data_IF_091930478207
#
_entry.id   IF_091930478207
#
_cell.length_a   1.000
_cell.length_b   1.000
_cell.length_c   1.000
_cell.angle_alpha   90.00
_cell.angle_beta   90.00
_cell.angle_gamma   90.00
#
_symmetry.space_group_name_H-M   'P 1'
#
loop_
_entity.id
_entity.type
_entity.pdbx_description
1 polymer ?
#
# COMPACT_ATOMS: atom_id res chain seq x y z
N UNK A 1 -23.44 -17.11 -37.24
CA UNK A 1 -22.89 -15.66 -37.07
C UNK A 1 -22.32 -15.12 -35.41
N UNK A 2 -20.70 -15.31 -36.06
CA UNK A 2 -19.79 -15.67 -34.81
C UNK A 2 -19.76 -13.55 -34.62
N UNK A 3 -20.06 -13.29 -32.86
CA UNK A 3 -20.13 -12.32 -32.72
C UNK A 3 -18.38 -11.99 -31.83
N UNK A 4 -18.00 -11.16 -32.97
CA UNK A 4 -16.42 -11.17 -33.03
C UNK A 4 -15.69 -9.35 -31.00
N UNK A 5 -16.04 -10.89 -30.72
CA UNK A 5 -15.60 -9.73 -29.71
C UNK A 5 -14.49 -8.64 -29.24
N UNK A 6 -14.95 -7.30 -28.93
CA UNK A 6 -13.59 -6.21 -29.30
C UNK A 6 -12.60 -6.98 -28.23
N UNK A 7 -11.60 -7.65 -28.34
CA UNK A 7 -10.72 -7.94 -27.10
C UNK A 7 -9.86 -7.31 -27.01
N UNK A 8 -9.29 -6.08 -28.34
CA UNK A 8 -8.17 -5.42 -28.16
C UNK A 8 -8.28 -3.83 -27.20
N UNK A 9 -9.40 -3.44 -27.09
CA UNK A 9 -9.76 -2.32 -26.30
C UNK A 9 -9.37 -2.62 -25.16
N UNK A 10 -10.15 -3.81 -24.08
CA UNK A 10 -10.19 -3.84 -22.89
C UNK A 10 -8.39 -3.79 -21.88
N UNK A 11 -8.02 -4.99 -23.13
CA UNK A 11 -6.49 -5.41 -23.02
C UNK A 11 -5.39 -3.91 -23.09
N UNK A 12 -5.40 -2.78 -23.53
CA UNK A 12 -5.14 -1.42 -23.83
C UNK A 12 -4.91 -1.03 -22.42
N UNK A 13 -6.52 -0.73 -21.89
CA UNK A 13 -6.82 -0.14 -20.71
C UNK A 13 -6.40 -0.97 -19.40
N UNK A 14 -6.18 -1.81 -19.27
CA UNK A 14 -5.43 -2.97 -18.57
C UNK A 14 -4.18 -2.38 -18.05
N UNK A 15 -3.43 -2.63 -18.95
CA UNK A 15 -2.19 -2.21 -19.47
C UNK A 15 -1.71 -0.97 -19.48
N UNK A 16 -2.20 0.31 -20.12
CA UNK A 16 -2.35 1.33 -19.34
C UNK A 16 -2.65 1.46 -18.00
N UNK A 17 -3.78 1.27 -17.34
CA UNK A 17 -4.19 1.17 -15.72
C UNK A 17 -2.66 0.45 -15.08
N UNK A 18 -2.47 -0.46 -15.26
CA UNK A 18 -1.76 -1.31 -14.53
C UNK A 18 -0.03 -0.32 -14.65
N UNK A 19 0.21 -0.05 -15.45
CA UNK A 19 1.43 1.03 -15.97
C UNK A 19 1.51 2.44 -15.30
N UNK A 20 -0.15 3.14 -15.29
CA UNK A 20 -0.44 4.24 -14.49
C UNK A 20 -0.51 3.80 -12.76
N UNK A 21 -0.48 2.68 -12.40
CA UNK A 21 -0.34 2.53 -10.85
C UNK A 21 1.28 2.45 -10.65
N UNK A 22 1.75 1.49 -11.18
CA UNK A 22 3.12 1.46 -11.03
C UNK A 22 3.53 2.92 -10.89
N UNK A 23 3.75 3.79 -11.94
CA UNK A 23 4.47 4.89 -11.71
C UNK A 23 3.97 6.04 -10.82
N UNK A 24 2.50 5.56 -10.65
CA UNK A 24 2.08 6.29 -9.53
C UNK A 24 2.18 6.06 -7.74
N UNK A 25 2.63 4.61 -7.70
CA UNK A 25 3.06 3.83 -6.52
C UNK A 25 5.01 4.36 -6.65
N UNK A 26 5.74 5.01 -7.35
CA UNK A 26 6.82 5.54 -7.39
C UNK A 26 6.90 6.77 -7.13
N UNK A 27 6.18 7.86 -7.81
CA UNK A 27 5.86 8.80 -7.71
C UNK A 27 5.11 9.15 -6.42
N UNK A 28 4.46 8.41 -5.85
CA UNK A 28 4.02 8.63 -4.15
C UNK A 28 5.16 8.91 -3.11
N UNK A 29 6.06 7.65 -3.36
CA UNK A 29 7.11 7.89 -2.27
C UNK A 29 8.11 9.09 -2.87
N UNK A 30 8.12 8.92 -4.19
CA UNK A 30 9.19 10.52 -4.72
C UNK A 30 9.08 11.36 -3.74
N UNK A 31 7.52 12.09 -4.77
CA UNK A 31 7.12 13.21 -3.53
C UNK A 31 6.67 13.36 -2.27
N UNK A 32 7.49 12.40 -1.69
CA UNK A 32 6.85 12.41 -0.15
C UNK A 32 6.46 13.73 0.38
N UNK A 33 5.12 13.93 1.59
CA UNK A 33 4.90 14.97 1.55
C UNK A 33 5.91 15.02 3.00
N UNK A 34 6.73 15.96 3.14
CA UNK A 34 7.52 16.31 4.68
C UNK A 34 6.67 17.15 5.35
N UNK A 35 6.49 16.43 6.60
CA UNK A 35 6.03 17.39 7.64
C UNK A 35 6.81 18.22 8.69
N UNK A 36 6.48 18.84 9.33
CA UNK A 36 7.39 19.33 10.42
C UNK A 36 8.56 18.30 10.97
N UNK A 37 9.78 18.45 11.18
CA UNK A 37 10.86 17.54 12.07
C UNK A 37 10.98 16.67 10.93
N UNK A 38 11.03 16.58 9.39
CA UNK A 38 11.56 15.45 8.39
C UNK A 38 10.71 14.74 8.43
N UNK A 39 9.56 14.36 9.03
CA UNK A 39 8.57 13.34 9.12
C UNK A 39 7.88 13.73 8.13
N UNK A 40 8.69 12.52 6.97
CA UNK A 40 7.81 12.27 5.47
C UNK A 40 6.85 11.17 5.28
N UNK A 41 5.98 11.46 4.85
CA UNK A 41 5.00 10.86 4.88
C UNK A 41 4.76 10.24 3.20
N UNK A 42 4.60 8.78 2.91
CA UNK A 42 4.88 8.53 1.66
C UNK A 42 3.28 7.72 1.20
N UNK A 43 3.07 7.71 -0.06
CA UNK A 43 2.18 7.60 -0.59
C UNK A 43 2.08 6.56 -1.44
N UNK A 44 3.12 5.91 -2.02
CA UNK A 44 3.19 4.65 -3.00
C UNK A 44 2.48 3.27 -2.55
N UNK A 45 2.57 3.20 -1.12
CA UNK A 45 1.69 2.11 -0.71
C UNK A 45 -0.13 2.16 -1.44
N UNK A 46 -0.45 2.86 -1.65
CA UNK A 46 -1.63 2.67 -2.02
C UNK A 46 -2.01 1.91 -3.07
N UNK A 47 -1.07 2.67 -4.31
CA UNK A 47 -0.81 2.30 -5.63
C UNK A 47 -0.80 1.01 -5.60
N UNK A 48 0.55 -0.07 -4.92
CA UNK A 48 0.63 -1.16 -4.46
C UNK A 48 -0.74 -1.85 -3.73
N UNK A 49 -1.46 -1.57 -3.13
CA UNK A 49 -2.86 -2.44 -2.64
C UNK A 49 -3.89 -2.33 -4.11
N UNK A 50 -3.68 -1.18 -4.63
CA UNK A 50 -4.50 -0.83 -5.82
C UNK A 50 -3.91 -1.99 -6.75
N UNK A 51 -3.28 -2.15 -6.91
CA UNK A 51 -2.45 -3.61 -7.72
C UNK A 51 -2.59 -4.85 -7.55
N UNK A 52 -2.26 -5.05 -6.23
CA UNK A 52 -2.46 -6.12 -5.74
C UNK A 52 -4.00 -6.32 -5.63
N UNK A 53 -5.16 -5.76 -5.39
CA UNK A 53 -6.54 -6.04 -5.85
C UNK A 53 -7.51 -6.30 -6.91
N UNK A 54 -6.88 -5.37 -8.08
CA UNK A 54 -6.81 -5.33 -9.68
C UNK A 54 -6.41 -5.95 -10.40
N UNK A 55 -4.88 -6.37 -10.50
CA UNK A 55 -3.96 -6.98 -11.60
C UNK A 55 -3.47 -8.28 -10.58
N UNK A 56 -3.77 -8.49 -9.02
CA UNK A 56 -3.24 -9.57 -8.20
C UNK A 56 -2.05 -9.34 -7.92
N UNK A 57 -1.92 -10.80 -6.70
CA UNK A 57 -0.44 -10.77 -6.42
C UNK A 57 1.27 -9.99 -6.82
N UNK A 58 1.06 -11.33 -8.13
CA UNK A 58 2.41 -10.92 -8.82
C UNK A 58 3.25 -9.10 -9.30
N UNK A 59 1.64 -8.53 -9.88
CA UNK A 59 1.99 -7.39 -10.27
C UNK A 59 2.26 -6.05 -8.59
N UNK A 60 1.22 -6.95 -7.61
CA UNK A 60 1.47 -5.77 -6.70
C UNK A 60 2.78 -5.88 -5.68
N UNK A 61 3.27 -7.47 -5.99
CA UNK A 61 4.82 -7.54 -5.56
C UNK A 61 5.88 -6.79 -6.42
N UNK A 62 5.93 -6.38 -7.50
CA UNK A 62 6.78 -5.68 -8.77
C UNK A 62 6.42 -4.22 -8.01
N UNK A 63 5.08 -3.55 -7.97
CA UNK A 63 4.86 -2.26 -7.48
C UNK A 63 5.04 -2.18 -6.21
N UNK A 64 5.36 -2.97 -5.57
CA UNK A 64 5.78 -2.97 -3.79
C UNK A 64 7.45 -2.84 -3.85
N UNK A 65 8.12 -3.33 -4.57
CA UNK A 65 9.62 -3.38 -4.44
C UNK A 65 9.70 -2.19 -5.24
N UNK A 66 9.43 -1.68 -6.55
CA UNK A 66 9.62 -0.48 -7.54
C UNK A 66 9.14 0.64 -6.59
N UNK A 67 8.06 0.89 -5.93
CA UNK A 67 7.71 1.69 -5.24
C UNK A 67 8.70 1.85 -3.71
N UNK A 68 8.70 1.11 -2.97
CA UNK A 68 9.80 1.25 -2.23
C UNK A 68 10.93 1.26 -2.50
N UNK A 69 11.52 0.78 -3.48
CA UNK A 69 13.14 1.25 -3.89
C UNK A 69 13.46 2.79 -3.91
N UNK A 70 12.53 3.53 -4.46
CA UNK A 70 12.72 5.37 -4.40
C UNK A 70 12.89 5.68 -2.69
N UNK A 71 12.96 4.80 -1.77
CA UNK A 71 13.35 5.25 -0.69
C UNK A 71 14.40 5.55 -0.19
N UNK A 72 15.65 4.56 -1.11
CA UNK A 72 16.62 4.01 -0.67
C UNK A 72 17.63 5.33 -1.11
N UNK A 73 16.84 5.97 -2.46
CA UNK A 73 17.62 7.05 -2.72
C UNK A 73 17.45 8.66 -1.90
N UNK A 74 16.19 8.29 -1.06
CA UNK A 74 15.48 9.45 -0.21
C UNK A 74 16.36 9.56 1.17
N UNK A 75 16.43 8.01 1.69
CA UNK A 75 17.18 7.85 3.07
C UNK A 75 18.43 7.15 3.16
N UNK A 76 18.94 6.95 1.76
CA UNK A 76 20.32 6.83 1.86
C UNK A 76 20.66 5.23 2.44
N UNK A 77 19.34 3.97 2.88
CA UNK A 77 19.58 3.17 3.50
C UNK A 77 18.55 1.85 3.10
N UNK A 78 18.49 0.28 3.00
CA UNK A 78 17.67 -0.12 2.58
C UNK A 78 16.69 -0.71 3.36
N UNK A 79 16.56 -0.34 4.08
CA UNK A 79 15.63 -0.85 5.70
C UNK A 79 13.83 -0.43 5.20
N UNK A 80 13.80 0.20 4.88
CA UNK A 80 12.53 0.72 4.31
C UNK A 80 12.10 -0.25 2.98
N UNK A 81 12.76 -0.47 2.71
CA UNK A 81 12.44 -2.23 1.20
C UNK A 81 12.22 -2.72 1.98
N UNK A 82 12.90 -3.59 2.71
CA UNK A 82 12.66 -4.72 3.27
C UNK A 82 11.57 -4.63 4.21
N UNK A 83 11.11 -3.85 5.15
CA UNK A 83 9.66 -3.58 5.96
C UNK A 83 8.72 -3.57 5.25
N UNK A 84 8.66 -2.56 3.64
CA UNK A 84 7.61 -2.54 3.22
C UNK A 84 6.97 -3.40 2.12
N UNK A 85 8.28 -4.42 1.95
CA UNK A 85 8.02 -5.49 0.85
C UNK A 85 7.78 -6.95 2.07
N UNK A 86 8.44 -6.53 3.06
CA UNK A 86 7.62 -7.66 4.07
C UNK A 86 5.33 -7.16 4.48
N UNK A 87 5.65 -5.74 4.77
CA UNK A 87 4.15 -5.50 4.65
C UNK A 87 3.77 -5.95 3.27
N UNK A 88 4.04 -5.83 2.00
CA UNK A 88 3.08 -6.31 1.29
C UNK A 88 3.65 -7.79 1.15
N UNK A 89 4.25 -8.49 1.30
CA UNK A 89 4.26 -10.11 1.69
C UNK A 89 3.40 -10.77 2.57
N UNK A 90 2.81 -10.01 3.65
CA UNK A 90 2.75 -10.65 4.82
C UNK A 90 0.99 -10.08 4.27
N UNK A 91 0.57 -8.96 4.11
CA UNK A 91 -1.25 -8.69 4.26
C UNK A 91 -1.41 -9.11 2.47
N UNK A 92 -0.49 -9.35 1.41
CA UNK A 92 -1.30 -9.73 0.17
C UNK A 92 -1.47 -10.98 0.30
N UNK A 93 -0.42 -12.02 0.72
CA UNK A 93 -0.79 -13.37 0.82
C UNK A 93 -1.62 -13.90 1.81
N UNK A 94 -2.40 -13.34 2.71
CA UNK A 94 -3.54 -12.99 3.60
C UNK A 94 -5.01 -12.86 2.60
N UNK A 95 -4.49 -11.49 2.47
CA UNK A 95 -5.48 -11.36 1.84
C UNK A 95 -5.82 -11.99 0.47
N UNK A 96 -4.91 -12.72 -0.62
CA UNK A 96 -5.52 -13.63 -1.83
C UNK A 96 -5.82 -14.39 -1.18
N UNK A 97 -5.57 -15.39 -0.06
CA UNK A 97 -5.67 -16.84 0.28
C UNK A 97 -7.15 -16.42 1.02
N UNK A 98 -7.34 -15.67 2.16
CA UNK A 98 -8.77 -15.31 3.37
C UNK A 98 -9.51 -14.43 2.92
N UNK A 99 -9.00 -13.53 1.83
CA UNK A 99 -10.24 -12.34 1.16
C UNK A 99 -10.47 -11.59 2.29
N UNK A 100 -9.45 -11.34 3.54
CA UNK A 100 -10.03 -10.64 4.19
C UNK A 100 -9.29 -9.07 4.18
N UNK A 101 -9.61 -8.08 5.25
CA UNK A 101 -10.02 -6.90 4.85
C UNK A 101 -8.37 -6.34 5.40
N UNK A 102 -8.26 -5.82 4.14
CA UNK A 102 -7.23 -4.87 4.01
C UNK A 102 -6.56 -4.20 4.98
N UNK A 103 -7.04 -3.09 5.77
CA UNK A 103 -6.98 -2.02 6.55
C UNK A 103 -6.40 -3.37 8.21
N UNK A 104 -7.33 -4.40 8.33
CA UNK A 104 -6.76 -4.94 9.31
C UNK A 104 -5.84 -5.75 9.36
N UNK A 105 -5.62 -6.58 8.01
CA UNK A 105 -4.26 -7.04 8.17
C UNK A 105 -3.24 -6.19 8.41
N UNK A 106 -3.33 -5.05 7.61
CA UNK A 106 -2.00 -4.35 7.34
C UNK A 106 -1.88 -3.53 8.65
N UNK A 107 -3.10 -3.46 9.46
CA UNK A 107 -2.53 -3.27 11.09
C UNK A 107 -2.43 -4.05 11.76
N UNK A 108 -2.79 -5.62 11.73
CA UNK A 108 -2.04 -6.51 12.01
C UNK A 108 -0.19 -6.63 12.13
N UNK A 109 -0.20 -6.59 10.44
CA UNK A 109 1.28 -6.40 10.35
C UNK A 109 1.95 -5.18 11.29
N UNK A 110 1.77 -4.35 11.37
CA UNK A 110 2.22 -3.05 11.73
C UNK A 110 2.76 -3.38 13.33
N UNK A 111 1.33 -3.60 13.76
CA UNK A 111 1.81 -3.98 15.41
C UNK A 111 2.89 -5.06 15.58
N UNK A 112 2.62 -6.00 15.08
CA UNK A 112 3.08 -7.62 15.40
C UNK A 112 4.24 -7.27 14.88
N UNK A 113 4.88 -7.00 13.23
CA UNK A 113 5.96 -7.17 12.56
C UNK A 113 6.65 -5.87 12.10
N UNK A 114 5.85 -5.27 11.12
CA UNK A 114 6.57 -3.74 11.32
C UNK A 114 7.02 -2.46 12.22
N UNK A 115 6.10 -2.51 13.12
CA UNK A 115 7.03 -1.94 14.50
C UNK A 115 8.01 -2.72 15.10
N UNK A 116 8.10 -3.65 15.58
CA UNK A 116 9.11 -4.59 15.57
C UNK A 116 10.71 -4.50 15.15
N UNK A 117 9.95 -4.70 13.43
CA UNK A 117 11.35 -4.38 12.48
C UNK A 117 11.79 -3.20 12.39
N UNK A 118 11.02 -1.63 12.16
CA UNK A 118 11.20 -0.67 12.15
C UNK A 118 12.19 -0.73 13.44
N UNK A 119 12.06 -0.79 14.74
CA UNK A 119 13.17 -1.03 16.18
C UNK A 119 13.65 -1.78 15.85
N UNK A 120 14.39 -2.81 15.02
CA UNK A 120 15.34 -3.75 14.96
C UNK A 120 16.35 -2.69 14.10
N UNK A 121 15.66 -2.12 13.19
CA UNK A 121 16.84 -2.07 11.84
C UNK A 121 16.92 -0.39 12.26
N UNK A 122 16.45 0.39 12.93
CA UNK A 122 16.69 1.85 12.93
C UNK A 122 17.37 1.74 14.53
N UNK A 123 17.13 1.37 15.69
CA UNK A 123 17.53 1.31 16.78
C UNK A 123 19.32 0.77 16.72
N UNK A 124 19.01 -0.76 16.56
CA UNK A 124 20.25 -1.76 16.54
C UNK A 124 20.72 -1.64 16.02
N UNK A 125 20.47 -1.75 14.75
CA UNK A 125 21.49 -1.58 13.42
C UNK A 125 21.79 -0.54 13.14
N UNK A 126 20.93 0.52 12.46
CA UNK A 126 21.43 2.00 12.66
C UNK A 126 22.25 2.62 13.82
N UNK A 127 22.06 2.33 14.84
CA UNK A 127 22.19 3.08 15.95
C UNK A 127 21.39 4.25 16.13
N UNK A 128 20.08 4.55 15.96
CA UNK A 128 19.76 5.66 15.85
C UNK A 128 19.09 6.28 17.24
N UNK A 129 18.86 7.04 17.54
CA UNK A 129 19.14 7.74 19.22
C UNK A 129 17.17 7.14 19.78
N UNK A 130 17.10 6.36 20.56
CA UNK A 130 15.86 5.87 20.73
C UNK A 130 14.37 7.06 20.47
N UNK A 131 14.38 7.68 21.08
CA UNK A 131 13.05 9.10 20.73
C UNK A 131 13.34 8.88 19.33
N UNK A 132 14.36 9.37 18.50
CA UNK A 132 14.33 9.32 17.04
C UNK A 132 13.50 8.09 16.12
N UNK A 133 14.26 6.82 16.76
CA UNK A 133 13.29 5.49 16.30
C UNK A 133 12.39 5.35 17.22
N UNK A 134 11.41 5.81 18.06
CA UNK A 134 9.76 5.30 18.27
C UNK A 134 9.29 6.24 17.54
N UNK A 135 10.08 7.83 17.12
CA UNK A 135 9.22 8.34 16.07
C UNK A 135 8.99 7.74 14.79
N UNK A 136 9.95 7.28 14.26
CA UNK A 136 10.47 6.74 12.49
C UNK A 136 9.20 5.50 12.72
N UNK A 137 9.15 4.84 14.21
CA UNK A 137 8.77 3.47 14.11
C UNK A 137 6.77 3.75 14.20
N UNK A 138 6.45 5.03 15.00
CA UNK A 138 5.25 5.36 15.20
C UNK A 138 5.23 5.68 13.66
N UNK A 139 5.68 6.95 12.92
CA UNK A 139 5.59 7.07 12.00
C UNK A 139 5.30 6.30 10.64
N UNK A 140 6.19 5.38 10.70
CA UNK A 140 6.03 4.28 9.29
C UNK A 140 4.79 3.42 9.45
N UNK A 141 4.17 3.56 10.90
CA UNK A 141 2.98 2.47 10.97
C UNK A 141 1.42 3.00 10.68
N UNK A 142 2.07 4.64 11.00
CA UNK A 142 0.42 5.39 10.55
C UNK A 142 0.39 5.46 9.04
N UNK A 143 1.43 5.92 8.33
CA UNK A 143 1.39 5.84 7.21
C UNK A 143 1.34 4.48 6.06
N UNK A 144 1.82 3.22 6.76
CA UNK A 144 1.50 1.86 5.87
C UNK A 144 -0.26 1.93 6.25
N UNK A 145 -0.76 2.12 7.28
CA UNK A 145 -1.81 2.14 7.88
C UNK A 145 -3.25 2.92 7.00
N UNK A 146 -2.88 4.04 7.11
CA UNK A 146 -3.47 5.33 6.19
C UNK A 146 -3.25 4.70 4.84
N UNK A 147 -2.40 4.31 4.66
CA UNK A 147 -2.36 4.30 3.27
C UNK A 147 -3.35 2.64 2.68
N UNK A 148 -3.35 1.89 3.58
CA UNK A 148 -4.76 0.32 3.51
C UNK A 148 -5.83 1.12 3.27
N UNK A 149 -5.83 2.24 4.22
CA UNK A 149 -7.20 2.36 4.42
C UNK A 149 -7.61 3.53 3.27
N UNK A 150 -7.05 4.09 2.94
CA UNK A 150 -7.43 5.42 1.22
C UNK A 150 -7.51 4.03 0.18
N UNK A 151 -6.40 2.99 0.32
CA UNK A 151 -6.66 2.04 -0.66
C UNK A 151 -8.10 1.27 -0.83
N UNK A 152 -8.68 1.27 0.62
CA UNK A 152 -9.45 0.25 0.93
C UNK A 152 -10.80 0.74 0.63
N UNK A 153 -10.64 2.47 0.95
CA UNK A 153 -11.85 3.58 0.85
C UNK A 153 -11.77 3.43 -0.95
N UNK A 154 -11.11 3.47 -1.81
CA UNK A 154 -10.86 3.83 -3.34
C UNK A 154 -11.46 2.77 -3.40
N UNK A 155 -10.94 1.47 -3.43
CA UNK A 155 -11.54 0.26 -4.15
C UNK A 155 -13.13 0.33 -3.72
N UNK A 156 -13.48 0.71 -2.66
CA UNK A 156 -15.17 0.49 -2.17
C UNK A 156 -16.03 1.43 -2.70
N UNK A 157 -15.48 2.86 -2.96
CA UNK A 157 -16.64 3.76 -3.06
C UNK A 157 -15.86 4.38 -4.75
N UNK A 158 -15.70 4.02 -5.41
CA UNK A 158 -14.84 4.74 -6.92
C UNK A 158 -15.14 3.40 -7.48
N UNK A 159 -15.85 3.45 -9.00
CA UNK A 159 -15.72 3.03 -10.12
C UNK A 159 -14.49 2.38 -10.80
N UNK A 160 -13.32 2.56 -9.73
CA UNK A 160 -12.09 1.89 -10.50
C UNK A 160 -12.04 0.81 -11.40
N UNK A 161 -12.53 -0.47 -10.83
CA UNK A 161 -12.33 -1.39 -11.33
C UNK A 161 -12.70 -1.58 -13.27
N UNK A 162 -14.25 -0.53 -12.73
CA UNK A 162 -14.78 -0.34 -14.56
C UNK A 162 -13.75 0.83 -15.38
N UNK A 163 -13.16 1.63 -14.65
CA UNK A 163 -12.36 2.52 -15.59
C UNK A 163 -11.38 2.15 -16.25
N UNK A 164 -10.55 0.74 -15.24
CA UNK A 164 -9.42 0.25 -15.62
C UNK A 164 -9.66 -1.05 -16.14
N UNK A 165 -11.21 -1.73 -16.78
CA UNK A 165 -11.52 -2.58 -17.43
C UNK A 165 -11.49 -4.15 -16.48
N UNK A 166 -11.45 -4.24 -15.52
CA UNK A 166 -11.25 -5.09 -14.84
C UNK A 166 -12.79 -5.89 -14.11
N UNK A 167 -12.61 -6.89 -13.77
CA UNK A 167 -13.74 -7.81 -13.00
C UNK A 167 -13.42 -7.00 -11.13
N UNK A 168 -14.81 -7.04 -10.72
CA UNK A 168 -14.51 -6.94 -9.02
C UNK A 168 -13.81 -8.11 -8.37
N UNK A 169 -13.14 -7.85 -7.68
CA UNK A 169 -12.52 -9.25 -7.23
C UNK A 169 -12.39 -9.26 -5.45
N UNK A 170 -13.05 -8.04 -4.83
CA UNK A 170 -12.81 -7.51 -3.48
C UNK A 170 -13.75 -7.99 -3.05
N UNK A 171 -14.43 -8.39 -1.54
CA UNK A 171 -15.61 -8.28 -1.25
C UNK A 171 -15.88 -6.67 -0.82
N UNK A 172 -17.20 -6.53 -0.75
CA UNK A 172 -17.52 -5.11 -0.38
C UNK A 172 -17.50 -5.36 0.80
N UNK A 173 -16.79 -4.18 1.42
CA UNK A 173 -16.64 -3.99 2.67
C UNK A 173 -17.92 -4.03 3.86
N UNK A 174 -18.30 -4.42 4.80
CA UNK A 174 -19.21 -4.39 5.52
C UNK A 174 -19.24 -2.87 6.56
N UNK A 175 -20.67 -2.28 7.03
CA UNK A 175 -20.56 -1.05 7.01
C UNK A 175 -20.32 -0.91 8.28
N UNK A 176 -19.79 -1.75 8.87
CA UNK A 176 -18.88 -1.76 10.29
C UNK A 176 -17.63 -1.86 10.12
N UNK A 177 -17.05 -2.09 9.09
CA UNK A 177 -15.65 -1.75 8.58
C UNK A 177 -15.38 -0.56 7.55
N UNK A 178 -16.53 0.17 6.80
CA UNK A 178 -16.61 1.59 6.77
C UNK A 178 -16.37 2.37 7.74
N UNK A 179 -17.37 1.83 9.10
CA UNK A 179 -17.89 2.58 9.82
C UNK A 179 -15.75 2.99 10.75
N UNK A 180 -15.48 1.84 10.60
CA UNK A 180 -13.97 1.31 11.58
C UNK A 180 -12.99 2.45 10.61
N UNK A 181 -13.23 2.26 9.33
CA UNK A 181 -12.30 3.46 8.64
C UNK A 181 -12.45 4.78 8.58
N UNK A 182 -13.60 4.89 8.47
CA UNK A 182 -13.94 6.59 8.85
C UNK A 182 -13.36 7.18 10.11
N UNK A 183 -13.87 6.38 11.18
CA UNK A 183 -13.47 6.77 12.16
C UNK A 183 -11.89 6.78 12.54
N UNK A 184 -11.19 5.39 11.71
CA UNK A 184 -9.72 5.43 11.88
C UNK A 184 -9.00 6.76 11.15
N UNK A 185 -9.73 7.11 9.92
CA UNK A 185 -9.25 8.04 8.83
C UNK A 185 -9.39 9.47 10.19
N UNK A 186 -10.49 9.72 10.46
CA UNK A 186 -10.85 10.59 11.32
C UNK A 186 -9.62 10.92 12.49
N UNK A 187 -9.16 9.96 13.28
CA UNK A 187 -8.00 9.88 14.20
C UNK A 187 -6.69 10.66 13.60
N UNK A 188 -6.58 10.50 12.43
CA UNK A 188 -5.39 10.80 11.02
C UNK A 188 -5.95 12.65 10.66
N UNK A 189 -6.66 13.43 11.43
CA UNK A 189 -7.42 14.55 11.00
C UNK A 189 -7.45 15.70 11.85
#
# INVERSE_FOLDING_TARGET
MLLRWPISHTWRRETLGLAGLMVLGVLGNYWRWSFFFNIDFLFGSIAVWLVLCLYGWRWGLIAAIASASVTYFLWHHPYAIVIFTCEFLFVGLLYERYKLNLAILNWIYWIAIGMPLVWLFYRQVLGVEPTQAQIIMLKQAVNGIFNALVASLLLTYTPLHRWLGRPQTWSALSLQQTLFNILAAFVFF
#
